data_IF_674808417795
#
_entry.id   IF_674808417795
#
_cell.length_a   1.000
_cell.length_b   1.000
_cell.length_c   1.000
_cell.angle_alpha   90.00
_cell.angle_beta   90.00
_cell.angle_gamma   90.00
#
_symmetry.space_group_name_H-M   'P 1'
#
loop_
_entity.id
_entity.type
_entity.pdbx_description
1 polymer ?
#
# COMPACT_ATOMS: atom_id res chain seq x y z
N UNK A 1 -16.01 0.75 27.40
CA UNK A 1 -16.29 -0.76 26.91
C UNK A 1 -14.75 -1.09 26.25
N UNK A 2 -14.40 -1.96 25.99
CA UNK A 2 -13.55 -2.60 25.55
C UNK A 2 -13.95 -3.49 24.15
N UNK A 3 -13.51 -2.52 23.07
CA UNK A 3 -13.87 -2.85 21.81
C UNK A 3 -12.94 -4.39 21.45
N UNK A 4 -13.78 -5.30 21.37
CA UNK A 4 -13.15 -6.75 20.57
C UNK A 4 -12.60 -5.98 19.33
N UNK A 5 -11.87 -7.66 18.72
CA UNK A 5 -11.24 -7.35 17.64
C UNK A 5 -11.60 -6.79 16.19
N UNK A 6 -13.23 -7.20 15.84
CA UNK A 6 -13.95 -6.65 15.20
C UNK A 6 -14.40 -5.57 15.08
N UNK A 7 -14.71 -5.02 16.52
CA UNK A 7 -15.09 -3.83 16.41
C UNK A 7 -14.20 -2.50 16.44
N UNK A 8 -13.31 -2.98 16.73
CA UNK A 8 -11.57 -2.28 16.51
C UNK A 8 -11.57 -2.37 15.25
N UNK A 9 -11.38 -3.26 14.39
CA UNK A 9 -10.97 -3.21 13.11
C UNK A 9 -12.27 -2.06 11.89
N UNK A 10 -13.11 -2.33 12.56
CA UNK A 10 -14.60 -1.41 12.01
C UNK A 10 -14.53 -0.27 12.27
N UNK A 11 -14.20 0.34 13.69
CA UNK A 11 -13.85 1.65 14.02
C UNK A 11 -12.71 1.91 12.92
N UNK A 12 -11.28 1.42 13.05
CA UNK A 12 -10.42 2.02 12.16
C UNK A 12 -10.60 1.95 10.49
N UNK A 13 -11.01 1.17 10.14
CA UNK A 13 -11.54 1.39 8.88
C UNK A 13 -12.89 2.35 8.69
N UNK A 14 -13.75 3.21 8.78
CA UNK A 14 -14.36 4.47 9.34
C UNK A 14 -13.64 5.63 9.84
N UNK A 15 -12.81 5.56 10.55
CA UNK A 15 -11.92 6.41 10.73
C UNK A 15 -10.59 7.03 9.49
N UNK A 16 -10.16 6.00 8.71
CA UNK A 16 -9.65 6.34 7.90
C UNK A 16 -10.39 6.80 6.57
N UNK A 17 -11.42 6.60 6.34
CA UNK A 17 -12.15 6.81 5.54
C UNK A 17 -12.63 8.40 5.56
N UNK A 18 -13.17 8.74 7.01
CA UNK A 18 -13.30 9.81 7.71
C UNK A 18 -12.23 11.10 7.54
N UNK A 19 -10.98 10.36 7.51
CA UNK A 19 -9.83 11.37 7.36
C UNK A 19 -9.83 11.56 6.00
N UNK A 20 -10.40 10.62 5.00
CA UNK A 20 -10.13 10.91 3.99
C UNK A 20 -9.17 9.88 2.75
N UNK A 21 -8.74 9.24 3.60
CA UNK A 21 -8.47 7.75 2.68
C UNK A 21 -9.27 7.35 2.01
N UNK A 22 -9.32 6.64 1.16
CA UNK A 22 -10.22 6.11 -0.41
C UNK A 22 -10.04 4.60 -0.18
N UNK A 23 -9.07 3.82 0.40
CA UNK A 23 -9.89 2.59 1.54
C UNK A 23 -8.99 2.03 2.20
N UNK A 24 -9.32 1.74 2.94
CA UNK A 24 -8.54 0.50 4.58
C UNK A 24 -9.07 -0.85 4.38
N UNK A 25 -7.87 -1.66 4.51
CA UNK A 25 -7.62 -2.88 4.54
C UNK A 25 -6.74 -3.56 6.27
N UNK A 26 -7.07 -4.72 6.08
CA UNK A 26 -5.95 -5.07 6.85
C UNK A 26 -5.80 -6.25 6.96
N UNK A 27 -3.99 -7.03 6.87
CA UNK A 27 -3.44 -7.60 7.13
C UNK A 27 -2.78 -8.22 8.45
N UNK A 28 -2.78 -9.53 8.11
CA UNK A 28 -0.80 -9.86 9.27
C UNK A 28 0.19 -9.55 8.70
N UNK A 29 0.83 -8.83 9.85
CA UNK A 29 2.34 -8.93 9.14
C UNK A 29 3.49 -9.91 9.07
N UNK A 30 2.83 -10.61 7.93
CA UNK A 30 3.88 -11.33 7.41
C UNK A 30 4.04 -11.07 5.67
N UNK A 31 4.70 -11.76 5.30
CA UNK A 31 5.16 -11.84 3.54
C UNK A 31 4.95 -13.55 3.29
N UNK A 32 3.80 -13.92 2.50
CA UNK A 32 3.47 -15.41 1.69
C UNK A 32 4.78 -15.85 0.92
N UNK A 33 5.09 -17.38 1.33
CA UNK A 33 5.98 -17.72 0.90
C UNK A 33 6.65 -17.74 -0.55
N UNK A 34 4.97 -17.56 -1.25
CA UNK A 34 5.32 -16.90 -2.77
C UNK A 34 6.08 -15.46 -3.36
N UNK A 35 5.43 -15.11 -2.36
CA UNK A 35 6.03 -13.60 -2.55
C UNK A 35 7.31 -13.36 -1.97
N UNK A 36 8.03 -14.58 -1.15
CA UNK A 36 8.70 -14.51 -0.37
C UNK A 36 10.26 -14.88 -1.40
N UNK A 37 9.75 -15.93 -2.22
CA UNK A 37 10.71 -16.93 -3.39
C UNK A 37 10.43 -15.65 -4.66
N UNK A 38 9.52 -14.97 -5.33
CA UNK A 38 9.49 -14.05 -6.56
C UNK A 38 10.33 -12.97 -5.93
N UNK A 39 10.42 -12.49 -4.79
CA UNK A 39 11.23 -11.68 -4.52
C UNK A 39 12.65 -11.78 -4.44
N UNK A 40 13.30 -12.97 -4.25
CA UNK A 40 14.42 -14.03 -4.15
C UNK A 40 14.87 -13.66 -5.65
N UNK A 41 14.18 -14.55 -6.09
CA UNK A 41 14.51 -14.78 -7.77
C UNK A 41 14.61 -13.33 -8.87
N UNK A 42 13.86 -12.14 -8.28
CA UNK A 42 14.03 -10.56 -8.77
C UNK A 42 15.40 -10.25 -8.26
N UNK A 43 15.47 -10.45 -7.23
CA UNK A 43 17.12 -9.78 -6.89
C UNK A 43 18.27 -10.78 -7.55
N UNK A 44 17.93 -12.54 -7.63
CA UNK A 44 18.96 -12.76 -8.03
C UNK A 44 19.02 -12.81 -10.01
N UNK A 45 17.98 -12.34 -10.56
CA UNK A 45 18.14 -12.20 -12.02
C UNK A 45 18.64 -10.57 -12.10
N UNK A 46 19.01 -9.80 -11.05
CA UNK A 46 19.28 -8.43 -11.21
C UNK A 46 18.18 -7.32 -12.16
N UNK A 47 16.93 -8.29 -11.67
CA UNK A 47 15.83 -7.33 -12.31
C UNK A 47 15.65 -6.00 -11.54
N UNK A 48 16.20 -5.30 -11.14
CA UNK A 48 15.85 -3.79 -10.17
C UNK A 48 16.80 -2.83 -11.14
N UNK A 49 17.84 -3.34 -12.12
CA UNK A 49 18.33 -2.34 -12.57
C UNK A 49 19.46 -1.67 -11.39
N UNK A 50 19.54 -0.35 -12.03
CA UNK A 50 19.92 0.62 -11.04
C UNK A 50 19.34 0.41 -9.33
N UNK A 51 18.81 -0.03 -9.04
CA UNK A 51 17.96 0.31 -8.05
C UNK A 51 18.48 -0.54 -6.74
N UNK A 52 20.06 -0.31 -7.10
CA UNK A 52 20.52 -1.07 -5.99
C UNK A 52 20.56 -1.36 -4.29
N UNK A 53 19.61 -0.22 -3.67
CA UNK A 53 19.18 -0.32 -2.70
C UNK A 53 18.13 -1.43 -2.27
N UNK A 54 17.58 -2.03 -3.42
CA UNK A 54 16.41 -2.98 -3.26
C UNK A 54 17.54 -4.55 -2.54
N UNK A 55 18.77 -4.35 -2.56
CA UNK A 55 19.55 -5.67 -2.20
C UNK A 55 19.77 -4.94 -0.61
N UNK A 56 19.52 -3.79 -0.48
CA UNK A 56 19.71 -3.89 1.25
C UNK A 56 18.43 -4.25 1.87
N UNK A 57 18.91 -4.59 3.15
CA UNK A 57 17.99 -5.30 4.37
C UNK A 57 17.28 -5.54 3.97
N UNK A 58 17.12 -6.70 2.58
CA UNK A 58 16.58 -7.67 2.14
C UNK A 58 15.33 -8.49 3.46
N UNK A 59 16.17 -9.15 4.53
CA UNK A 59 15.52 -9.39 5.36
C UNK A 59 14.29 -8.78 5.98
N UNK A 60 14.11 -7.80 6.24
CA UNK A 60 12.95 -6.57 6.98
C UNK A 60 11.89 -6.40 5.85
N UNK A 61 12.65 -6.74 4.63
CA UNK A 61 11.31 -6.91 3.82
C UNK A 61 10.61 -8.03 3.54
N UNK A 62 11.84 -8.99 3.67
CA UNK A 62 11.20 -10.52 3.82
C UNK A 62 10.34 -11.12 5.07
N UNK A 63 10.76 -10.14 6.23
CA UNK A 63 10.13 -10.45 7.52
C UNK A 63 9.90 -8.78 8.48
N UNK A 64 8.64 -8.36 7.99
CA UNK A 64 8.19 -7.25 8.75
C UNK A 64 8.20 -7.07 10.54
N UNK A 65 8.41 -8.60 10.96
CA UNK A 65 8.30 -8.25 12.32
C UNK A 65 9.81 -7.86 12.88
N UNK A 66 10.84 -8.34 11.33
CA UNK A 66 12.11 -7.61 12.09
C UNK A 66 12.22 -6.20 12.31
N UNK A 67 11.24 -5.81 11.54
CA UNK A 67 10.93 -4.25 11.64
C UNK A 67 10.73 -3.25 13.37
N UNK A 68 9.79 -4.17 13.23
CA UNK A 68 9.17 -4.52 15.05
C UNK A 68 8.57 -5.37 15.34
N UNK A 69 9.69 -5.83 16.65
CA UNK A 69 8.59 -7.46 17.29
C UNK A 69 7.18 -7.08 17.54
N UNK A 70 6.88 -6.38 18.29
CA UNK A 70 5.59 -6.04 18.67
C UNK A 70 3.80 -6.20 17.84
N UNK A 71 4.74 -6.13 16.35
CA UNK A 71 3.58 -5.89 15.40
C UNK A 71 2.56 -7.22 15.11
N UNK A 72 1.14 -7.15 15.45
CA UNK A 72 0.46 -8.09 15.60
C UNK A 72 -0.53 -7.72 13.98
N UNK A 73 -0.59 -6.48 13.65
CA UNK A 73 -1.32 -5.97 12.50
C UNK A 73 -0.89 -5.15 11.14
N UNK A 74 -0.86 -5.19 10.10
CA UNK A 74 -0.89 -4.10 9.29
C UNK A 74 -2.06 -3.37 8.57
N UNK A 75 -2.73 -1.95 9.21
CA UNK A 75 -3.44 -1.62 8.45
C UNK A 75 -2.79 -0.87 7.15
N UNK A 76 -3.75 -1.33 5.88
CA UNK A 76 -3.50 -0.93 4.46
C UNK A 76 -4.31 0.17 4.05
N UNK A 77 -3.83 0.85 3.60
CA UNK A 77 -4.47 2.68 3.51
C UNK A 77 -3.78 3.06 1.79
N UNK A 78 -5.29 3.28 0.74
CA UNK A 78 -4.80 4.08 -0.19
C UNK A 78 -5.27 5.70 -0.56
N UNK A 79 -4.78 6.05 -1.17
CA UNK A 79 -4.83 7.65 -1.78
C UNK A 79 -4.89 8.02 -3.14
N UNK A 80 -6.16 7.73 -3.30
CA UNK A 80 -5.92 8.26 -5.11
C UNK A 80 -5.36 9.25 -5.41
N UNK A 81 -4.83 9.97 -6.28
CA UNK A 81 -4.09 10.76 -6.98
C UNK A 81 -4.95 10.99 -8.47
N UNK A 82 -6.16 10.33 -8.71
CA UNK A 82 -6.76 10.66 -9.82
C UNK A 82 -7.68 11.30 -9.43
N UNK A 83 -7.46 12.75 -9.31
CA UNK A 83 -8.79 14.14 -9.13
C UNK A 83 -9.32 14.58 -10.49
N UNK A 84 -10.37 13.48 -11.20
CA UNK A 84 -11.06 14.64 -12.34
C UNK A 84 -10.38 14.94 -13.09
N UNK A 85 -10.78 14.91 -14.62
CA UNK A 85 -10.47 15.17 -16.34
C UNK A 85 -9.57 14.04 -16.38
N UNK A 86 -10.03 13.98 -18.07
CA UNK A 86 -8.80 13.84 -18.78
C UNK A 86 -7.56 14.09 -18.66
N UNK A 87 -6.78 13.06 -18.18
CA UNK A 87 -5.09 13.40 -17.38
C UNK A 87 -4.20 13.09 -18.68
N UNK A 88 -4.92 12.70 -20.00
CA UNK A 88 -4.15 12.03 -21.00
C UNK A 88 -4.36 13.34 -21.82
N UNK A 89 -5.25 14.34 -21.72
CA UNK A 89 -5.59 14.89 -22.79
C UNK A 89 -4.48 16.26 -23.38
N UNK A 90 -3.18 16.02 -22.68
CA UNK A 90 -2.08 16.98 -23.34
C UNK A 90 -0.89 16.03 -24.12
N UNK A 91 -1.61 14.42 -23.69
CA UNK A 91 -0.57 13.84 -24.76
C UNK A 91 -0.22 14.10 -26.33
N UNK A 92 -1.80 14.92 -26.97
CA UNK A 92 -1.56 14.82 -28.28
C UNK A 92 -1.17 16.39 -28.72
N UNK A 93 -0.95 17.15 -27.43
CA UNK A 93 -0.03 18.61 -27.74
C UNK A 93 1.34 18.66 -27.52
N UNK A 94 1.90 17.97 -28.68
CA UNK A 94 3.29 17.88 -28.81
C UNK A 94 4.28 18.90 -28.77
N UNK A 95 3.34 20.30 -28.73
CA UNK A 95 4.23 21.11 -27.97
C UNK A 95 4.30 21.66 -26.47
N UNK A 96 3.83 20.50 -25.81
CA UNK A 96 4.11 20.41 -24.86
C UNK A 96 4.50 19.37 -23.30
N UNK A 97 5.34 19.50 -22.41
CA UNK A 97 5.76 18.45 -21.81
C UNK A 97 4.51 18.33 -21.14
N UNK A 98 4.49 16.92 -20.57
CA UNK A 98 3.52 16.17 -19.74
C UNK A 98 3.79 15.61 -18.41
N UNK A 99 3.87 16.17 -17.83
CA UNK A 99 4.32 15.12 -16.14
C UNK A 99 3.01 14.39 -15.61
N UNK A 100 3.54 13.69 -15.45
CA UNK A 100 3.02 12.09 -14.72
C UNK A 100 2.31 12.54 -13.24
N UNK A 101 1.01 12.37 -13.40
CA UNK A 101 -0.10 13.05 -12.03
C UNK A 101 0.66 12.78 -11.00
N UNK A 102 1.37 11.61 -10.32
CA UNK A 102 1.46 11.25 -8.97
C UNK A 102 2.72 12.50 -8.88
N UNK A 103 3.29 12.81 -9.81
CA UNK A 103 4.48 13.70 -9.31
C UNK A 103 4.02 15.38 -9.40
N UNK A 104 2.85 15.69 -9.70
CA UNK A 104 2.31 17.20 -9.82
C UNK A 104 1.77 17.93 -8.64
N UNK A 105 2.17 19.09 -8.32
CA UNK A 105 1.74 19.26 -6.90
C UNK A 105 2.94 19.10 -5.89
N UNK A 106 2.34 18.97 -4.68
CA UNK A 106 3.31 18.46 -3.02
C UNK A 106 4.18 17.06 -2.93
N UNK A 107 4.65 16.84 -2.98
CA UNK A 107 5.33 15.91 -2.87
C UNK A 107 4.64 14.77 -1.92
N UNK A 108 4.27 13.99 -2.56
CA UNK A 108 2.98 12.77 -1.91
C UNK A 108 3.46 12.18 -0.50
N UNK A 109 4.82 11.89 -0.27
CA UNK A 109 5.37 11.18 0.73
C UNK A 109 5.22 11.92 2.10
N UNK A 110 5.39 13.54 1.75
CA UNK A 110 4.75 14.17 3.59
C UNK A 110 3.69 14.61 3.33
N UNK A 111 2.74 14.08 1.89
CA UNK A 111 0.69 14.77 2.34
C UNK A 111 0.57 13.50 3.00
N UNK A 112 1.13 12.30 2.58
CA UNK A 112 0.85 11.08 2.85
C UNK A 112 0.88 10.63 4.11
N UNK A 113 2.34 11.16 4.59
CA UNK A 113 2.97 10.42 6.05
C UNK A 113 1.98 11.78 7.15
N UNK A 114 1.47 12.95 6.51
CA UNK A 114 0.78 13.62 7.55
C UNK A 114 -0.13 13.44 7.91
N UNK A 115 -1.01 12.80 6.55
CA UNK A 115 -2.40 11.92 6.59
C UNK A 115 -2.39 10.51 7.81
N UNK A 116 -1.29 9.92 7.33
CA UNK A 116 -0.97 8.43 8.15
C UNK A 116 -0.82 8.92 9.74
N UNK A 117 0.01 10.05 9.37
CA UNK A 117 0.40 10.37 11.33
C UNK A 117 -1.01 10.90 12.21
N UNK A 118 -1.67 11.63 11.51
CA UNK A 118 -2.91 11.62 11.94
C UNK A 118 -3.83 10.92 12.03
N UNK A 119 -4.09 9.80 11.34
CA UNK A 119 -5.00 8.34 11.82
C UNK A 119 -4.24 8.06 12.61
N UNK A 120 -3.08 7.88 12.58
CA UNK A 120 -2.09 6.68 13.99
C UNK A 120 -2.55 7.28 14.72
N UNK A 121 -2.45 8.75 15.13
CA UNK A 121 -2.58 9.61 16.01
C UNK A 121 -3.68 9.06 17.12
N UNK A 122 -5.02 8.77 16.17
CA UNK A 122 -6.26 8.03 17.08
C UNK A 122 -6.49 6.56 17.19
N UNK A 123 -5.23 5.81 16.83
CA UNK A 123 -5.32 4.67 17.41
C UNK A 123 -5.16 4.81 18.75
N UNK A 124 -3.46 5.86 18.95
CA UNK A 124 -3.08 6.05 19.76
C UNK A 124 -4.08 6.46 21.30
N UNK A 125 -4.68 7.68 21.11
CA UNK A 125 -5.38 7.75 22.27
C UNK A 125 -6.15 7.14 22.51
N UNK A 126 -7.35 6.24 21.41
CA UNK A 126 -8.82 6.12 21.48
C UNK A 126 -8.74 4.64 21.16
N UNK A 127 -7.93 3.96 21.43
CA UNK A 127 -7.40 2.09 21.70
C UNK A 127 -6.52 2.19 22.03
N UNK A 128 -5.70 3.05 22.68
CA UNK A 128 -4.20 2.66 23.60
C UNK A 128 -3.25 1.64 23.01
N UNK A 129 -2.60 1.95 21.93
CA UNK A 129 -1.57 0.84 21.65
C UNK A 129 -0.97 1.97 20.87
N UNK A 130 0.19 0.92 20.53
CA UNK A 130 1.13 1.33 19.88
C UNK A 130 1.52 1.44 18.05
N UNK A 131 1.92 2.78 17.31
CA UNK A 131 1.99 2.07 15.94
C UNK A 131 3.20 2.70 15.07
N UNK A 132 3.51 2.13 14.26
CA UNK A 132 4.44 3.01 13.35
C UNK A 132 4.21 2.92 11.67
N UNK A 133 4.46 4.30 11.11
CA UNK A 133 3.88 4.17 9.64
C UNK A 133 5.03 4.38 8.51
N UNK A 134 4.56 3.89 7.66
CA UNK A 134 5.30 3.82 6.85
C UNK A 134 4.77 4.40 5.18
N UNK A 135 5.50 5.01 4.52
CA UNK A 135 4.98 5.12 3.29
C UNK A 135 6.68 5.17 2.70
N UNK A 136 6.82 4.24 1.47
CA UNK A 136 7.35 4.01 0.28
C UNK A 136 8.70 4.03 0.95
N UNK A 137 9.22 4.65 1.68
CA UNK A 137 10.75 4.91 2.14
C UNK A 137 11.59 4.04 3.25
N UNK A 138 10.75 2.78 3.34
CA UNK A 138 11.32 1.95 4.86
C UNK A 138 11.07 0.25 3.72
N UNK A 139 12.13 -0.22 4.10
CA UNK A 139 12.16 -1.74 3.66
C UNK A 139 11.40 -2.49 3.79
N UNK A 140 9.90 -2.03 3.34
CA UNK A 140 8.83 -2.89 3.04
C UNK A 140 8.34 -3.64 1.45
N UNK A 141 7.74 -4.17 1.90
CA UNK A 141 6.93 -4.69 0.40
C UNK A 141 5.28 -4.37 0.67
N UNK A 142 5.28 -3.22 0.34
CA UNK A 142 3.76 -2.47 0.56
C UNK A 142 3.10 -3.06 -0.57
N UNK A 143 3.48 -3.59 -1.63
CA UNK A 143 2.45 -3.78 -2.94
C UNK A 143 1.88 -5.03 -2.56
N UNK A 144 2.93 -5.94 -1.98
CA UNK A 144 2.55 -7.27 -1.55
C UNK A 144 1.22 -7.35 0.04
N UNK A 145 1.66 -6.36 0.64
CA UNK A 145 1.05 -6.79 2.21
C UNK A 145 -0.40 -6.01 1.54
N UNK A 146 -0.31 -4.71 0.76
CA UNK A 146 -1.54 -4.52 -0.09
C UNK A 146 -2.38 -5.14 -0.08
N UNK A 147 -2.04 -5.75 -1.83
CA UNK A 147 -2.53 -7.38 -2.12
C UNK A 147 -2.66 -8.22 -0.95
N UNK A 148 -2.50 -8.90 -0.26
CA UNK A 148 -2.91 -9.65 0.86
C UNK A 148 -3.91 -8.89 1.91
N UNK A 149 -4.10 -7.94 1.50
CA UNK A 149 -4.95 -7.28 2.84
C UNK A 149 -6.10 -7.50 1.73
N UNK A 150 -6.84 -7.67 0.41
CA UNK A 150 -7.32 -7.54 -0.17
C UNK A 150 -7.91 -6.08 -0.83
N UNK A 151 -6.71 -5.12 -0.92
CA UNK A 151 -7.04 -3.48 -1.53
C UNK A 151 -7.02 -3.97 -3.08
N UNK A 152 -6.37 -4.81 -3.48
CA UNK A 152 -6.47 -5.74 -5.15
C UNK A 152 -5.60 -6.18 -5.24
N UNK A 153 -5.39 -6.41 -6.55
CA UNK A 153 -4.55 -7.56 -7.14
C UNK A 153 -3.41 -7.24 -7.95
N UNK A 154 -2.42 -7.49 -7.97
CA UNK A 154 -0.99 -7.53 -9.28
C UNK A 154 -1.70 -7.55 -10.39
N UNK A 155 -1.77 -6.14 -11.11
CA UNK A 155 -2.04 -6.71 -12.63
C UNK A 155 -0.56 -7.24 -13.25
N UNK A 156 -1.06 -7.79 -14.81
CA UNK A 156 0.37 -8.23 -15.32
C UNK A 156 1.54 -6.98 -15.76
N UNK A 157 0.87 -6.03 -15.42
CA UNK A 157 1.73 -4.63 -15.75
C UNK A 157 2.71 -4.48 -14.44
N UNK A 158 2.54 -5.38 -13.37
CA UNK A 158 3.16 -5.26 -11.87
C UNK A 158 2.80 -4.69 -10.96
N UNK A 159 2.06 -3.39 -11.18
CA UNK A 159 1.64 -2.51 -10.23
C UNK A 159 0.10 -3.46 -9.67
N UNK A 160 -0.37 -2.81 -8.41
CA UNK A 160 -1.79 -2.98 -7.83
C UNK A 160 -2.34 -2.37 -8.73
N UNK A 161 -3.91 -3.31 -8.90
CA UNK A 161 -5.08 -2.67 -9.58
C UNK A 161 -6.38 -3.00 -8.30
N UNK A 162 -6.80 -2.04 -7.99
CA UNK A 162 -8.17 -2.33 -7.19
C UNK A 162 -9.93 -2.05 -8.38
N UNK A 163 -10.41 -2.50 -7.52
CA UNK A 163 -11.98 -2.43 -8.12
C UNK A 163 -12.54 -0.93 -8.56
N UNK A 164 -12.45 -0.19 -7.22
CA UNK A 164 -12.80 0.77 -7.40
C UNK A 164 -11.99 2.17 -7.76
N UNK A 165 -10.59 2.00 -7.70
CA UNK A 165 -9.45 3.27 -7.84
C UNK A 165 -8.84 2.88 -9.34
N UNK A 166 -8.90 1.91 -10.00
CA UNK A 166 -8.18 1.36 -10.78
C UNK A 166 -6.63 1.25 -10.10
N UNK A 167 -5.15 1.72 -10.88
CA UNK A 167 -4.07 1.48 -10.25
C UNK A 167 -3.38 2.87 -10.12
N UNK A 168 -4.01 3.75 -10.01
CA UNK A 168 -3.74 5.08 -9.82
C UNK A 168 -3.88 5.57 -8.25
N UNK A 169 -3.55 4.96 -7.54
CA UNK A 169 -3.42 5.81 -5.60
C UNK A 169 -2.17 5.41 -5.17
N UNK A 170 -1.92 5.88 -3.95
CA UNK A 170 -0.73 5.59 -3.14
C UNK A 170 -1.22 4.81 -2.14
N UNK A 171 0.08 4.16 -1.48
CA UNK A 171 -0.43 3.02 -0.69
C UNK A 171 0.58 3.60 0.82
N UNK A 172 -0.09 3.44 2.02
CA UNK A 172 0.23 3.74 2.95
C UNK A 172 0.14 2.42 4.13
N UNK A 173 1.27 2.44 5.21
CA UNK A 173 1.00 1.43 6.13
C UNK A 173 1.01 1.83 7.35
N UNK A 174 0.42 1.48 8.23
CA UNK A 174 0.15 1.45 9.52
C UNK A 174 0.34 0.27 10.90
N UNK A 175 1.70 -0.26 11.06
CA UNK A 175 1.93 -1.14 11.78
C UNK A 175 1.26 -1.22 13.36
N UNK A 176 0.71 -1.86 13.91
CA UNK A 176 -0.16 -2.11 15.15
C UNK A 176 0.34 -3.15 16.24
N UNK A 177 0.49 -2.61 17.34
CA UNK A 177 0.22 -4.42 18.18
C UNK A 177 -1.00 -4.70 18.28
N UNK A 178 -2.20 -3.93 18.06
CA UNK A 178 -3.63 -4.95 18.18
C UNK A 178 -3.70 -6.05 17.31
N UNK A 179 -4.42 -6.75 17.86
CA UNK A 179 -4.95 -7.93 17.11
C UNK A 179 -5.85 -7.51 16.72
N UNK A 180 -6.09 -7.40 15.38
CA UNK A 180 -7.27 -6.56 14.49
C UNK A 180 -7.98 -8.27 13.44
N UNK A 181 -9.18 -8.16 13.09
CA UNK A 181 -9.46 -9.08 12.38
C UNK A 181 -8.42 -8.66 10.89
N UNK A 182 -8.58 -9.50 10.29
CA UNK A 182 -7.62 -9.63 8.80
C UNK A 182 -7.99 -9.70 7.65
N UNK A 183 -8.51 -8.73 6.59
CA UNK A 183 -9.28 -8.83 5.51
C UNK A 183 -8.93 -10.29 4.53
N UNK A 184 -9.84 -10.68 3.39
CA UNK A 184 -9.00 -11.72 2.94
C UNK A 184 -8.56 -10.65 1.54
N UNK A 185 -7.28 -11.71 0.90
CA UNK A 185 -6.92 -11.09 -0.68
C UNK A 185 -7.78 -11.16 -1.66
N UNK A 186 -7.69 -9.88 -2.52
CA UNK A 186 -8.36 -9.94 -3.78
C UNK A 186 -7.84 -10.94 -5.03
N UNK A 187 -9.22 -11.47 -5.58
CA UNK A 187 -8.84 -12.77 -6.29
C UNK A 187 -8.00 -11.59 -7.70
N UNK A 188 -7.45 -12.53 -8.67
CA UNK A 188 -6.93 -12.03 -9.72
C UNK A 188 -7.88 -11.59 -10.62
N UNK A 189 -8.30 -10.66 -11.34
CA UNK A 189 -9.07 -10.01 -12.87
C UNK A 189 -8.32 -10.16 -13.46
N UNK A 190 -6.91 -10.06 -14.06
CA UNK A 190 -6.61 -9.77 -15.25
C UNK A 190 -6.75 -11.47 -16.63
N UNK A 191 -7.26 -12.24 -15.65
CA UNK A 191 -7.67 -13.44 -16.65
C UNK A 191 -6.71 -13.06 -18.14
N UNK A 192 -7.51 -13.39 -19.36
CA UNK A 192 -7.25 -13.28 -21.01
C UNK A 192 -6.99 -11.54 -21.47
N UNK A 193 -7.19 -11.01 -20.03
CA UNK A 193 -6.80 -9.24 -21.09
C UNK A 193 -5.56 -8.99 -20.82
N UNK A 194 -4.52 -8.45 -22.06
CA UNK A 194 -3.48 -7.94 -22.06
C UNK A 194 -3.03 -6.83 -22.52
N UNK A 195 -4.29 -6.00 -22.59
CA UNK A 195 -4.10 -4.36 -22.70
C UNK A 195 -2.78 -3.89 -22.44
N UNK A 196 -2.89 -3.74 -21.17
CA UNK A 196 -1.61 -2.87 -20.78
C UNK A 196 -0.01 -3.84 -20.93
N UNK A 197 0.27 -5.26 -21.86
CA UNK A 197 1.08 -5.65 -21.86
C UNK A 197 1.10 -5.48 -23.52
N UNK A 198 0.50 -5.01 -24.19
CA UNK A 198 0.59 -4.72 -25.99
C UNK A 198 0.86 -3.37 -26.01
N UNK A 199 0.59 -2.12 -25.04
CA UNK A 199 0.66 -0.92 -24.74
C UNK A 199 1.78 -0.85 -25.03
#
# INVERSE_FOLDING_TARGET
MILDSLEKSNWIKREALRIGFSSCSITEPSISKNAKNDFKSFLSKNYFGQMNWMNERVHFRLEPKLLWKEVKSVVVLSETYLHDKNVLENLDKKNKGNISIYARGDDYHKVMKKRLKKLAQTFVTDLSCQVKVFVDTAPVLEKVLARQSGLGWTGKHTNLVSRDLGNWFFIGLIFTDLNLNFDKAEDDHCGNCSACVDS
#
